data_IF_923383018263
#
_entry.id   IF_923383018263
#
_cell.length_a   1.000
_cell.length_b   1.000
_cell.length_c   1.000
_cell.angle_alpha   90.00
_cell.angle_beta   90.00
_cell.angle_gamma   90.00
#
_symmetry.space_group_name_H-M   'P 1'
#
loop_
_entity.id
_entity.type
_entity.pdbx_description
1 polymer ?
#
# COMPACT_ATOMS: atom_id res chain seq x y z
N UNK A 1 1.39 -11.96 16.14
CA UNK A 1 1.98 -10.57 15.58
C UNK A 1 3.17 -9.88 16.57
N UNK A 2 4.36 -9.71 16.13
CA UNK A 2 5.57 -10.06 17.01
C UNK A 2 6.14 -8.25 17.15
N UNK A 3 4.81 -7.07 17.02
CA UNK A 3 5.02 -5.73 17.63
C UNK A 3 3.88 -4.95 17.99
N UNK A 4 3.06 -6.18 18.67
CA UNK A 4 2.07 -5.46 19.23
C UNK A 4 0.87 -4.94 18.09
N UNK A 5 1.24 -5.44 16.76
CA UNK A 5 0.52 -4.47 15.80
C UNK A 5 -1.11 -5.25 15.44
N UNK A 6 -2.29 -4.65 15.51
CA UNK A 6 -3.69 -4.62 15.60
C UNK A 6 -3.93 -4.56 14.53
N UNK A 7 -4.60 -5.27 13.72
CA UNK A 7 -4.96 -5.50 12.18
C UNK A 7 -6.79 -4.71 12.35
N UNK A 8 -6.96 -3.59 11.37
CA UNK A 8 -8.69 -3.19 11.04
C UNK A 8 -8.50 -4.23 9.55
N UNK A 9 -10.01 -4.19 9.95
CA UNK A 9 -10.56 -5.00 8.52
C UNK A 9 -11.96 -3.60 8.24
N UNK A 10 -11.34 -3.50 6.94
CA UNK A 10 -12.12 -2.75 5.84
C UNK A 10 -12.23 -3.08 5.06
N UNK A 11 -13.25 -3.02 3.94
CA UNK A 11 -13.17 -2.82 2.38
C UNK A 11 -12.35 -2.32 1.60
N UNK A 12 -11.77 -2.35 0.69
CA UNK A 12 -10.64 -1.77 0.18
C UNK A 12 -10.99 -0.82 -0.54
N UNK A 13 -12.07 -0.44 -1.12
CA UNK A 13 -12.82 1.07 -1.36
C UNK A 13 -12.65 1.70 -0.73
N UNK A 14 -13.58 1.17 0.65
CA UNK A 14 -13.79 2.36 1.74
C UNK A 14 -12.49 2.66 2.39
N UNK A 15 -11.42 1.96 2.72
CA UNK A 15 -9.93 2.40 2.89
C UNK A 15 -9.76 3.20 1.31
N UNK A 16 -9.39 3.38 0.14
CA UNK A 16 -9.32 4.22 -0.84
C UNK A 16 -9.81 5.21 -0.51
N UNK A 17 -10.97 5.52 -0.08
CA UNK A 17 -11.66 6.78 -0.09
C UNK A 17 -11.67 7.53 1.23
N UNK A 18 -11.27 6.32 1.87
CA UNK A 18 -10.58 7.58 3.63
C UNK A 18 -9.51 8.15 3.65
N UNK A 19 -8.61 7.29 2.78
CA UNK A 19 -6.94 7.86 2.77
C UNK A 19 -7.20 9.30 1.42
N UNK A 20 -8.14 9.43 0.86
CA UNK A 20 -8.32 10.47 -0.19
C UNK A 20 -9.22 11.62 1.06
N UNK A 21 -9.67 11.72 1.80
CA UNK A 21 -10.15 12.56 3.17
C UNK A 21 -9.11 13.63 3.45
N UNK A 22 -9.23 14.37 3.83
CA UNK A 22 -7.93 15.09 4.43
C UNK A 22 -8.28 15.26 5.42
N UNK A 23 -9.74 15.45 6.53
CA UNK A 23 -10.20 15.57 7.83
C UNK A 23 -10.07 13.92 8.69
N UNK A 24 -9.65 12.33 7.68
CA UNK A 24 -9.49 11.27 8.38
C UNK A 24 -8.81 11.19 9.10
N UNK A 25 -8.66 10.82 10.65
CA UNK A 25 -8.14 10.23 11.77
C UNK A 25 -7.52 9.44 11.60
N UNK A 26 -7.20 8.67 10.88
CA UNK A 26 -6.36 7.26 10.76
C UNK A 26 -7.31 6.16 11.18
N UNK A 27 -6.72 4.34 11.39
CA UNK A 27 -7.66 3.08 12.09
C UNK A 27 -6.86 3.95 13.05
N UNK A 28 -6.32 4.49 13.94
CA UNK A 28 -5.84 4.61 15.11
C UNK A 28 -6.19 5.91 15.78
N UNK A 29 -6.85 6.79 15.20
CA UNK A 29 -7.39 8.15 15.85
C UNK A 29 -6.35 8.98 15.80
N UNK A 30 -4.65 8.86 15.44
CA UNK A 30 -3.77 9.52 15.21
C UNK A 30 -3.30 11.14 13.99
N UNK A 31 -4.42 10.61 13.42
CA UNK A 31 -4.10 11.68 11.49
C UNK A 31 -4.32 10.69 10.99
N UNK A 32 -3.89 11.13 9.33
CA UNK A 32 -3.84 10.45 7.85
C UNK A 32 -2.61 10.01 7.77
N UNK A 33 -2.65 9.59 7.19
CA UNK A 33 -1.26 8.50 6.83
C UNK A 33 -0.22 9.46 5.55
N UNK A 34 1.25 8.97 5.37
CA UNK A 34 1.63 9.55 4.58
C UNK A 34 1.96 8.30 3.69
N UNK A 35 1.92 7.32 3.85
CA UNK A 35 2.24 6.49 3.15
C UNK A 35 1.64 5.60 3.13
N UNK A 36 1.37 4.89 1.72
CA UNK A 36 0.60 3.16 2.00
C UNK A 36 1.36 2.18 1.35
N UNK A 37 1.15 0.93 1.61
CA UNK A 37 1.65 -0.38 0.69
C UNK A 37 0.67 -1.14 0.40
N UNK A 38 0.82 -1.77 -0.77
CA UNK A 38 -0.24 -2.18 -1.66
C UNK A 38 0.47 -3.56 -1.68
N UNK A 39 -0.33 -4.62 -1.30
CA UNK A 39 0.80 -6.42 -1.27
C UNK A 39 -0.68 -7.02 -1.33
N UNK A 40 -0.65 -7.93 -2.48
CA UNK A 40 -1.26 -8.73 -3.09
C UNK A 40 -3.01 -8.68 -3.59
N UNK A 41 -2.84 -7.96 -4.05
CA UNK A 41 -4.49 -7.06 -4.67
C UNK A 41 -4.38 -7.68 -6.35
N UNK A 42 -5.98 -7.68 -6.75
CA UNK A 42 -6.05 -8.10 -7.64
C UNK A 42 -6.13 -6.40 -8.49
N UNK A 43 -5.32 -6.48 -9.83
CA UNK A 43 -4.73 -5.34 -10.37
C UNK A 43 -5.78 -4.50 -10.84
N UNK A 44 -6.77 -4.83 -11.36
CA UNK A 44 -7.47 -3.85 -11.68
C UNK A 44 -7.85 -3.11 -10.59
N UNK A 45 -8.38 -3.95 -9.14
CA UNK A 45 -9.36 -2.96 -8.00
C UNK A 45 -8.16 -1.78 -7.51
N UNK A 46 -6.63 -2.25 -7.12
CA UNK A 46 -5.52 -1.71 -7.04
C UNK A 46 -5.66 -0.43 -7.93
N UNK A 47 -5.47 -0.95 -9.59
CA UNK A 47 -5.31 0.48 -10.23
C UNK A 47 -6.61 1.43 -10.08
N UNK A 48 -7.77 0.75 -10.22
CA UNK A 48 -8.43 2.61 -9.69
C UNK A 48 -8.78 2.68 -8.43
N UNK A 49 -8.26 2.35 -6.94
CA UNK A 49 -8.17 3.13 -6.07
C UNK A 49 -7.25 3.95 -6.15
N UNK A 50 -5.72 3.83 -7.06
CA UNK A 50 -4.18 4.13 -6.89
C UNK A 50 -4.70 5.28 -8.01
N UNK A 51 -5.42 5.11 -8.90
CA UNK A 51 -5.97 6.17 -9.75
C UNK A 51 -6.53 7.14 -8.85
N UNK A 52 -7.28 6.84 -8.05
CA UNK A 52 -8.00 8.09 -6.72
C UNK A 52 -7.53 8.53 -6.30
N UNK A 53 -6.18 7.92 -5.44
CA UNK A 53 -5.33 8.28 -4.72
C UNK A 53 -4.47 9.19 -5.44
N UNK A 54 -4.03 9.24 -6.38
CA UNK A 54 -3.16 10.42 -7.47
C UNK A 54 -3.55 11.47 -7.74
N UNK A 55 -5.06 11.92 -7.56
CA UNK A 55 -5.64 12.77 -8.29
C UNK A 55 -6.32 13.45 -6.78
N UNK A 56 -6.29 12.29 -5.82
CA UNK A 56 -7.13 13.37 -4.25
C UNK A 56 -6.47 13.36 -3.30
N UNK A 57 -5.37 13.04 -3.21
CA UNK A 57 -4.42 12.59 -2.19
C UNK A 57 -3.26 12.76 -2.44
N UNK A 58 -2.99 13.71 -2.96
CA UNK A 58 -1.69 14.25 -3.38
C UNK A 58 -0.33 14.37 -1.94
N UNK A 59 -0.62 14.91 -0.95
CA UNK A 59 -0.07 14.29 0.52
C UNK A 59 0.52 12.49 0.33
N UNK A 60 0.07 12.12 0.06
CA UNK A 60 -0.09 9.97 0.21
C UNK A 60 0.70 9.69 -1.00
N UNK A 61 1.93 9.10 -0.32
CA UNK A 61 2.87 8.19 -1.20
C UNK A 61 2.07 6.86 -1.09
N UNK A 62 2.27 6.50 -2.34
CA UNK A 62 1.97 4.97 -2.79
C UNK A 62 2.65 3.77 -3.22
N UNK A 63 3.14 2.96 -2.81
CA UNK A 63 4.08 1.72 -2.84
C UNK A 63 3.16 0.92 -3.16
N UNK A 64 3.80 -0.08 -4.24
CA UNK A 64 2.19 -1.04 -4.88
C UNK A 64 3.97 -2.55 -5.33
N UNK A 65 3.79 -2.75 -4.26
CA UNK A 65 4.38 -4.11 -3.78
C UNK A 65 3.90 -5.68 -4.51
N UNK A 66 2.91 -5.01 -5.16
CA UNK A 66 2.71 -6.45 -6.66
C UNK A 66 3.08 -6.96 -7.49
N UNK A 67 2.82 -8.11 -7.82
CA UNK A 67 4.14 -8.20 -9.27
C UNK A 67 3.58 -8.26 -10.67
N UNK A 68 2.77 -6.69 -10.62
CA UNK A 68 2.39 -6.20 -11.71
C UNK A 68 2.56 -4.98 -11.34
N UNK A 69 3.11 -4.14 -12.55
CA UNK A 69 3.39 -3.05 -12.21
C UNK A 69 2.63 -2.05 -12.32
N UNK A 70 1.95 -1.10 -11.44
CA UNK A 70 1.10 0.04 -11.10
C UNK A 70 1.45 1.21 -11.42
N UNK A 71 0.81 2.26 -12.86
CA UNK A 71 1.39 3.16 -13.24
C UNK A 71 0.70 4.49 -12.24
N UNK A 72 -0.18 4.09 -11.41
CA UNK A 72 -0.81 5.23 -10.53
C UNK A 72 0.00 5.34 -9.38
N UNK A 73 1.19 4.27 -9.26
CA UNK A 73 1.43 4.18 -7.64
C UNK A 73 2.96 5.46 -7.74
N UNK A 74 2.93 5.70 -6.42
CA UNK A 74 4.67 6.58 -6.70
C UNK A 74 5.41 5.83 -6.98
N UNK A 75 5.31 4.51 -6.67
CA UNK A 75 6.71 3.62 -7.01
C UNK A 75 5.91 2.57 -6.85
N UNK A 76 6.03 1.48 -8.17
CA UNK A 76 5.77 0.08 -7.54
C UNK A 76 6.59 -0.90 -8.37
N UNK A 77 6.99 -2.04 -7.96
CA UNK A 77 7.91 -3.50 -8.74
C UNK A 77 7.38 -3.37 -10.52
N UNK A 78 8.70 -3.61 -10.92
CA UNK A 78 8.09 -3.74 -12.26
C UNK A 78 7.28 -5.25 -12.39
N UNK A 79 7.00 -5.56 -13.98
CA UNK A 79 6.35 -7.18 -14.05
C UNK A 79 7.19 -8.24 -13.36
N UNK A 80 6.84 -8.58 -12.92
CA UNK A 80 7.95 -9.77 -12.24
C UNK A 80 6.52 -11.16 -12.17
N UNK A 81 7.80 -12.48 -12.81
CA UNK A 81 6.99 -13.80 -12.03
C UNK A 81 6.65 -13.95 -10.76
N UNK A 82 5.62 -15.21 -10.18
CA UNK A 82 5.60 -15.31 -9.02
C UNK A 82 6.91 -15.86 -8.01
N UNK A 83 7.49 -16.07 -8.73
CA UNK A 83 9.11 -16.31 -8.21
C UNK A 83 9.75 -15.69 -8.11
N UNK A 84 9.84 -14.39 -8.46
CA UNK A 84 10.99 -12.99 -8.58
C UNK A 84 10.34 -12.56 -7.75
N UNK A 85 9.05 -12.00 -7.44
CA UNK A 85 8.27 -11.51 -6.73
C UNK A 85 8.33 -12.11 -5.35
N UNK A 86 8.40 -13.23 -4.72
CA UNK A 86 8.44 -13.77 -3.56
C UNK A 86 9.88 -13.46 -3.35
N UNK A 87 10.59 -14.08 -4.58
CA UNK A 87 12.35 -13.11 -3.75
C UNK A 87 12.42 -11.64 -3.00
N UNK A 88 11.50 -10.66 -4.93
CA UNK A 88 11.93 -9.38 -3.47
C UNK A 88 10.84 -8.89 -2.48
N UNK A 89 9.62 -9.36 -2.41
CA UNK A 89 9.63 -9.67 -1.22
C UNK A 89 9.79 -9.83 0.30
N UNK A 90 10.90 -11.39 -0.04
CA UNK A 90 11.97 -11.41 0.97
C UNK A 90 12.90 -10.86 1.26
N UNK A 91 13.44 -10.11 0.24
CA UNK A 91 14.52 -8.83 0.77
C UNK A 91 13.98 -7.67 1.16
N UNK A 92 12.84 -7.08 0.87
CA UNK A 92 12.15 -6.11 1.53
C UNK A 92 11.92 -6.46 2.84
N UNK A 93 11.27 -7.53 3.26
CA UNK A 93 11.50 -8.17 4.43
C UNK A 93 12.55 -8.43 5.38
N UNK A 94 13.70 -8.64 4.97
CA UNK A 94 15.23 -8.92 5.66
C UNK A 94 15.86 -7.90 5.49
N UNK A 95 15.71 -6.61 5.11
CA UNK A 95 15.97 -5.45 4.84
C UNK A 95 15.33 -4.54 6.37
N UNK A 96 13.72 -5.00 6.53
CA UNK A 96 13.12 -4.03 7.25
C UNK A 96 13.82 -4.79 8.58
N UNK A 97 13.55 -6.36 8.54
CA UNK A 97 13.41 -7.04 9.85
C UNK A 97 15.55 -6.64 11.04
N UNK A 98 16.00 -6.75 9.63
CA UNK A 98 17.64 -6.08 10.05
C UNK A 98 18.25 -4.84 10.07
N UNK A 99 17.11 -4.23 9.75
CA UNK A 99 17.46 -2.48 10.36
C UNK A 99 17.03 -2.30 11.77
N UNK A 100 17.37 -2.93 13.13
CA UNK A 100 17.46 -2.33 14.01
C UNK A 100 18.12 -0.94 14.56
#
# INVERSE_FOLDING_TARGET
LKRGFKPAHMPAVNIGSRLADPEWQGLDGKGQYDLVLLVGMQYYFEWLILSSLKHYAPYLKTISLDNVYQPHASWSFPNLSMGKWKEALNVVMQKLEGGT
#
